data_IF_341932066953
#
_entry.id   IF_341932066953
#
_cell.length_a   1.000
_cell.length_b   1.000
_cell.length_c   1.000
_cell.angle_alpha   90.00
_cell.angle_beta   90.00
_cell.angle_gamma   90.00
#
_symmetry.space_group_name_H-M   'P 1'
#
loop_
_entity.id
_entity.type
_entity.pdbx_description
1 polymer ?
#
# COMPACT_ATOMS: atom_id res chain seq x y z
N UNK A 1 11.35 18.08 -25.13
CA UNK A 1 11.80 18.32 -26.20
C UNK A 1 11.68 19.88 -27.05
N UNK A 2 10.34 19.90 -26.43
CA UNK A 2 9.60 21.42 -27.65
C UNK A 2 8.96 22.55 -26.18
N UNK A 3 10.12 23.13 -25.62
CA UNK A 3 10.04 24.10 -24.78
C UNK A 3 9.27 25.50 -25.26
N UNK A 4 9.41 25.81 -26.25
CA UNK A 4 9.04 27.12 -26.75
C UNK A 4 7.94 26.41 -26.96
N UNK A 5 7.18 25.72 -27.64
CA UNK A 5 5.74 25.36 -28.10
C UNK A 5 4.87 24.93 -26.98
N UNK A 6 5.51 24.54 -25.36
CA UNK A 6 4.83 24.28 -24.31
C UNK A 6 4.60 25.59 -23.45
N UNK A 7 5.23 26.83 -24.06
CA UNK A 7 5.45 27.96 -23.11
C UNK A 7 4.67 28.61 -23.88
N UNK A 8 4.13 28.79 -25.09
CA UNK A 8 3.35 29.23 -25.91
C UNK A 8 1.62 28.63 -25.77
N UNK A 9 1.84 27.40 -25.75
CA UNK A 9 0.15 26.93 -25.73
C UNK A 9 -0.46 27.27 -23.83
N UNK A 10 0.83 27.43 -23.16
CA UNK A 10 0.71 27.77 -21.53
C UNK A 10 0.21 28.59 -21.46
N UNK A 11 0.71 29.78 -22.44
CA UNK A 11 0.48 31.57 -22.35
C UNK A 11 -0.75 31.54 -22.84
N UNK A 12 -1.27 31.00 -24.11
CA UNK A 12 -2.65 30.59 -24.71
C UNK A 12 -3.46 30.53 -23.94
N UNK A 13 -3.76 29.40 -23.38
CA UNK A 13 -4.29 28.86 -21.98
C UNK A 13 -4.80 29.93 -20.76
N UNK A 14 -3.95 30.59 -20.29
CA UNK A 14 -3.55 31.70 -19.53
C UNK A 14 -4.61 32.78 -19.72
N UNK A 15 -4.17 33.31 -21.80
CA UNK A 15 -5.24 34.20 -21.95
C UNK A 15 -6.59 34.04 -22.03
N UNK A 16 -6.85 33.01 -21.90
CA UNK A 16 -8.46 32.60 -22.71
C UNK A 16 -9.01 31.59 -20.70
N UNK A 17 -8.05 31.98 -20.43
CA UNK A 17 -8.71 31.09 -18.62
C UNK A 17 -9.01 30.09 -18.80
N UNK A 18 -8.29 28.96 -19.41
CA UNK A 18 -8.04 28.04 -19.50
C UNK A 18 -6.74 26.92 -18.59
N UNK A 19 -7.00 25.46 -18.30
CA UNK A 19 -6.35 24.82 -17.15
C UNK A 19 -5.81 23.87 -18.22
N UNK A 20 -4.76 23.73 -18.30
CA UNK A 20 -3.91 22.70 -18.96
C UNK A 20 -3.51 21.29 -17.82
N UNK A 21 -3.65 19.95 -18.23
CA UNK A 21 -2.92 18.98 -17.64
C UNK A 21 -2.26 18.57 -18.53
N UNK A 22 -0.83 18.23 -18.55
CA UNK A 22 0.06 17.86 -19.15
C UNK A 22 1.43 18.93 -19.46
N UNK A 23 1.44 18.89 -20.71
CA UNK A 23 1.33 18.01 -21.95
C UNK A 23 2.40 16.81 -21.64
N UNK A 24 1.92 15.65 -23.30
CA UNK A 24 3.24 14.83 -22.85
C UNK A 24 1.97 13.55 -21.88
N UNK A 25 0.81 13.48 -21.83
CA UNK A 25 -0.04 12.59 -20.83
C UNK A 25 -0.78 11.52 -21.96
N UNK A 26 -1.11 10.41 -20.95
CA UNK A 26 -1.40 9.33 -21.13
C UNK A 26 -3.36 9.57 -21.20
N UNK A 27 -3.71 10.44 -19.91
CA UNK A 27 -4.75 10.61 -19.63
C UNK A 27 -5.42 10.34 -18.20
N UNK A 28 -6.33 10.27 -17.51
CA UNK A 28 -7.32 10.41 -16.74
C UNK A 28 -8.38 9.47 -16.58
N UNK A 29 -8.28 8.65 -15.36
CA UNK A 29 -9.50 7.60 -15.02
C UNK A 29 -10.49 8.04 -13.98
N UNK A 30 -11.40 7.88 -14.15
CA UNK A 30 -12.51 8.11 -12.85
C UNK A 30 -13.50 7.12 -13.12
N UNK A 31 -13.64 6.16 -12.44
CA UNK A 31 -14.44 4.90 -12.47
C UNK A 31 -15.81 5.34 -12.11
N UNK A 32 -15.76 6.59 -10.68
CA UNK A 32 -17.03 6.96 -10.29
C UNK A 32 -17.73 7.38 -11.20
N UNK A 33 -17.34 8.35 -12.00
CA UNK A 33 -18.44 9.11 -13.40
C UNK A 33 -17.97 8.43 -14.91
N UNK A 34 -17.38 7.09 -14.84
CA UNK A 34 -17.32 6.37 -15.85
C UNK A 34 -16.54 6.96 -17.09
N UNK A 35 -15.48 7.80 -16.60
CA UNK A 35 -14.63 8.86 -17.52
C UNK A 35 -13.20 7.80 -17.50
N UNK A 36 -12.93 7.58 -18.74
CA UNK A 36 -11.57 6.95 -19.14
C UNK A 36 -11.45 7.59 -20.42
N UNK A 37 -10.17 8.37 -20.36
CA UNK A 37 -9.01 9.21 -21.16
C UNK A 37 -8.26 9.00 -21.73
N UNK A 38 -7.53 7.46 -21.16
CA UNK A 38 -6.26 7.00 -21.00
C UNK A 38 -6.40 6.23 -22.40
N UNK A 39 -5.42 6.68 -23.31
CA UNK A 39 -5.31 5.85 -24.86
C UNK A 39 -5.07 4.80 -25.15
N UNK A 40 -4.87 4.13 -23.73
CA UNK A 40 -4.20 2.51 -23.35
C UNK A 40 -5.44 1.75 -24.04
N UNK A 41 -5.53 1.07 -24.85
CA UNK A 41 -6.75 0.04 -24.80
C UNK A 41 -6.97 -0.80 -23.76
N UNK A 42 -8.19 -1.25 -23.36
CA UNK A 42 -8.52 -2.28 -22.43
C UNK A 42 -7.54 -4.00 -22.59
N UNK A 43 -7.23 -4.13 -23.97
CA UNK A 43 -6.69 -5.35 -24.28
C UNK A 43 -5.51 -5.17 -23.82
N UNK A 44 -4.49 -3.87 -23.63
CA UNK A 44 -3.65 -3.56 -23.33
C UNK A 44 -3.14 -3.35 -21.44
N UNK A 45 -4.11 -3.14 -21.56
CA UNK A 45 -4.33 -2.07 -19.77
C UNK A 45 -5.81 -2.30 -19.28
N UNK A 46 -6.19 -3.72 -18.75
CA UNK A 46 -6.96 -3.59 -17.70
C UNK A 46 -7.35 -2.77 -16.71
N UNK A 47 -8.29 -2.18 -16.36
CA UNK A 47 -8.51 -0.94 -15.50
C UNK A 47 -8.98 -1.51 -14.49
N UNK A 48 -8.33 -0.96 -13.25
CA UNK A 48 -8.38 -1.49 -11.80
C UNK A 48 -10.21 -1.46 -11.45
N UNK A 49 -11.24 -1.83 -10.92
CA UNK A 49 -12.13 -1.58 -10.37
C UNK A 49 -12.95 -0.10 -9.72
N UNK A 50 -13.39 0.46 -9.40
CA UNK A 50 -13.93 1.73 -8.79
C UNK A 50 -13.09 1.05 -6.80
N UNK A 51 -12.86 1.89 -6.71
CA UNK A 51 -12.27 1.86 -4.67
C UNK A 51 -11.90 3.28 -4.99
N UNK A 52 -10.92 3.16 -3.50
CA UNK A 52 -10.74 4.41 -2.38
C UNK A 52 -9.20 4.99 -2.65
N UNK A 53 -8.50 4.13 -3.90
CA UNK A 53 -6.97 5.14 -3.85
C UNK A 53 -6.96 5.86 -5.22
N UNK A 54 -6.31 6.89 -4.73
CA UNK A 54 -5.80 7.58 -6.03
C UNK A 54 -4.52 7.19 -6.37
N UNK A 55 -4.49 7.74 -7.80
CA UNK A 55 -3.18 7.37 -8.08
C UNK A 55 -2.65 8.09 -9.46
N UNK A 56 -1.37 9.08 -8.90
CA UNK A 56 -0.78 9.80 -9.46
C UNK A 56 0.56 9.76 -9.87
N UNK A 57 0.99 10.15 -10.87
CA UNK A 57 1.85 9.89 -11.59
C UNK A 57 2.32 10.90 -12.47
N UNK A 58 3.59 11.15 -12.39
CA UNK A 58 4.48 12.28 -13.63
C UNK A 58 4.74 10.95 -14.97
N UNK A 59 4.99 10.30 -14.82
CA UNK A 59 5.45 9.17 -15.91
C UNK A 59 4.01 8.22 -16.23
N UNK A 60 3.96 8.49 -17.36
CA UNK A 60 2.93 7.32 -18.17
C UNK A 60 2.97 5.73 -18.12
N UNK A 61 4.33 5.35 -18.16
CA UNK A 61 4.67 4.31 -18.39
C UNK A 61 4.67 3.76 -16.80
N UNK A 62 5.22 4.19 -16.06
CA UNK A 62 4.79 4.00 -14.45
C UNK A 62 3.18 3.86 -13.93
N UNK A 63 2.41 5.00 -14.13
CA UNK A 63 1.54 5.35 -14.04
C UNK A 63 0.43 3.69 -15.13
N UNK A 64 0.95 3.40 -15.95
CA UNK A 64 0.39 2.27 -16.47
C UNK A 64 0.79 0.97 -15.65
N UNK A 65 2.17 0.52 -15.51
CA UNK A 65 2.22 -0.26 -14.24
C UNK A 65 1.53 -0.16 -13.30
N UNK A 66 1.91 0.67 -12.02
CA UNK A 66 0.79 0.83 -11.38
C UNK A 66 -0.48 0.41 -11.53
N UNK A 67 -1.26 1.08 -12.08
CA UNK A 67 -2.41 0.55 -12.50
C UNK A 67 -2.69 -1.18 -12.97
N UNK A 68 -1.33 -1.55 -13.58
CA UNK A 68 -1.33 -2.96 -13.54
C UNK A 68 -1.53 -3.93 -12.19
N UNK A 69 -0.48 -3.24 -11.64
CA UNK A 69 -0.10 -3.56 -10.06
C UNK A 69 -1.04 -3.42 -9.27
N UNK A 70 -1.62 -2.38 -8.95
CA UNK A 70 -2.89 -2.17 -8.18
C UNK A 70 -4.17 -3.15 -8.45
N UNK A 71 -4.52 -3.12 -9.75
CA UNK A 71 -5.24 -4.27 -10.35
C UNK A 71 -4.75 -5.71 -9.90
N UNK A 72 -3.95 -6.17 -10.25
CA UNK A 72 -3.47 -7.65 -9.76
C UNK A 72 -3.32 -7.96 -7.92
N UNK A 73 -3.32 -6.54 -7.24
CA UNK A 73 -3.37 -6.90 -5.90
C UNK A 73 -4.59 -6.62 -5.64
N UNK A 74 -5.94 -6.83 -6.52
CA UNK A 74 -6.91 -6.42 -5.53
C UNK A 74 -7.36 -5.18 -5.32
N UNK A 75 -6.57 -3.98 -5.27
CA UNK A 75 -6.84 -2.35 -5.11
C UNK A 75 -7.78 -1.99 -5.93
N UNK A 76 -8.79 -1.02 -5.31
CA UNK A 76 -9.62 -0.45 -6.03
C UNK A 76 -9.20 1.05 -6.47
N UNK A 77 -9.65 1.99 -7.45
CA UNK A 77 -9.08 3.05 -7.73
C UNK A 77 -10.30 4.01 -7.62
N UNK A 78 -10.25 5.30 -7.27
CA UNK A 78 -11.00 6.01 -7.01
C UNK A 78 -10.36 7.04 -8.09
N UNK A 79 -9.33 7.56 -8.39
CA UNK A 79 -8.86 8.32 -9.74
C UNK A 79 -7.42 8.47 -9.91
N UNK A 80 -7.02 8.03 -11.52
CA UNK A 80 -5.66 7.62 -12.41
C UNK A 80 -5.57 8.92 -12.50
N UNK A 81 -4.52 9.80 -12.29
CA UNK A 81 -4.02 11.06 -13.09
C UNK A 81 -2.76 10.62 -13.64
N UNK A 82 -2.55 10.59 -15.02
CA UNK A 82 -1.51 11.00 -15.36
C UNK A 82 -0.97 13.08 -15.80
N UNK A 83 -0.08 13.42 -15.03
CA UNK A 83 -0.04 14.63 -15.16
C UNK A 83 1.14 15.50 -16.04
N UNK A 84 2.10 14.18 -16.82
CA UNK A 84 3.04 14.39 -17.29
C UNK A 84 4.25 15.71 -17.45
N UNK A 85 4.21 16.27 -18.24
CA UNK A 85 4.95 17.52 -18.16
C UNK A 85 4.69 18.52 -17.12
N UNK A 86 3.65 18.56 -16.61
CA UNK A 86 2.97 19.65 -15.86
C UNK A 86 3.31 21.14 -15.87
N UNK A 87 2.70 21.39 -17.49
CA UNK A 87 3.10 22.35 -17.38
C UNK A 87 2.50 23.80 -16.79
N UNK A 88 1.17 23.21 -16.52
CA UNK A 88 0.06 24.13 -15.24
C UNK A 88 -0.45 23.07 -14.58
N UNK A 89 -0.73 22.47 -14.96
CA UNK A 89 -1.45 21.77 -13.68
C UNK A 89 -0.42 20.58 -13.02
N UNK A 90 -0.01 20.83 -11.88
CA UNK A 90 1.05 20.04 -11.36
C UNK A 90 0.44 18.88 -9.87
N UNK A 91 1.49 18.11 -9.42
CA UNK A 91 1.11 17.70 -8.33
C UNK A 91 0.20 18.07 -7.19
N UNK A 92 0.73 19.45 -7.14
CA UNK A 92 0.31 20.18 -5.80
C UNK A 92 -1.17 20.82 -6.11
N UNK A 93 -2.00 21.05 -7.43
CA UNK A 93 -2.83 21.21 -7.63
C UNK A 93 -3.75 19.76 -7.25
N UNK A 94 -3.24 18.69 -8.04
CA UNK A 94 -3.95 17.70 -7.90
C UNK A 94 -4.02 17.03 -6.46
N UNK A 95 -3.32 17.10 -5.69
CA UNK A 95 -2.92 16.56 -4.13
C UNK A 95 -4.62 18.16 -3.58
N UNK A 96 -4.50 19.05 -3.92
CA UNK A 96 -5.44 19.81 -3.67
C UNK A 96 -7.04 19.07 -3.93
N UNK A 97 -6.86 19.12 -5.12
CA UNK A 97 -8.29 18.40 -5.79
C UNK A 97 -8.16 17.19 -4.50
N UNK A 98 -7.53 16.21 -4.72
CA UNK A 98 -7.76 14.96 -3.67
C UNK A 98 -8.15 15.24 -2.11
N UNK A 99 -7.55 16.26 -2.00
CA UNK A 99 -7.56 16.55 -0.18
C UNK A 99 -9.39 16.31 0.03
N UNK A 100 -9.87 16.99 -1.09
CA UNK A 100 -11.49 17.20 -0.27
C UNK A 100 -12.14 15.98 -1.36
N UNK A 101 -12.05 15.50 -2.42
CA UNK A 101 -12.31 14.19 -3.02
C UNK A 101 -13.11 13.07 -2.16
N UNK A 102 -14.53 13.02 -1.98
CA UNK A 102 -15.13 12.15 -0.61
C UNK A 102 -15.01 10.39 -1.61
N UNK A 103 -14.31 10.30 -2.59
CA UNK A 103 -14.24 8.81 -3.21
C UNK A 103 -12.53 8.88 -2.59
N UNK A 104 -11.89 9.05 -2.54
CA UNK A 104 -10.85 9.41 -2.78
C UNK A 104 -10.32 8.78 -0.72
N UNK A 105 -9.75 8.25 -0.21
CA UNK A 105 -9.32 7.57 1.27
C UNK A 105 -8.08 7.49 0.93
N UNK A 106 -7.17 6.90 -0.07
CA UNK A 106 -5.52 6.68 -0.01
C UNK A 106 -4.98 7.82 -1.27
N UNK A 107 -3.81 8.29 -1.14
CA UNK A 107 -3.20 8.82 -2.59
C UNK A 107 -1.86 8.41 -2.15
N UNK A 108 -1.58 7.73 -3.76
CA UNK A 108 0.27 6.99 -4.42
C UNK A 108 0.31 7.61 -5.25
N UNK A 109 1.52 8.43 -5.05
CA UNK A 109 2.27 9.05 -5.90
C UNK A 109 3.23 8.81 -6.69
N UNK A 110 3.51 8.93 -7.77
CA UNK A 110 5.34 8.46 -8.25
C UNK A 110 5.45 10.01 -8.81
N UNK A 111 6.83 10.61 -8.69
CA UNK A 111 7.78 11.61 -9.11
C UNK A 111 8.62 11.28 -9.15
N UNK A 112 9.24 12.29 -9.99
CA UNK A 112 10.16 12.52 -10.67
C UNK A 112 11.25 13.93 -10.54
N UNK A 113 10.13 14.80 -10.85
CA UNK A 113 10.76 16.47 -9.86
C UNK A 113 9.32 16.81 -9.25
N UNK A 114 9.95 18.40 -8.59
CA UNK A 114 9.15 18.91 -7.81
C UNK A 114 9.28 20.04 -8.69
N UNK A 115 8.57 20.82 -9.27
CA UNK A 115 8.75 22.24 -10.15
C UNK A 115 8.13 23.37 -8.73
N UNK A 116 7.44 23.40 -8.37
CA UNK A 116 7.28 24.43 -7.32
C UNK A 116 7.84 24.27 -5.18
N UNK A 117 8.38 23.49 -5.29
CA UNK A 117 9.00 23.60 -3.91
C UNK A 117 8.12 23.94 -2.74
N UNK A 118 7.36 24.90 -2.65
CA UNK A 118 7.08 25.73 -1.47
C UNK A 118 4.94 25.56 -1.92
N UNK A 119 4.41 25.35 -3.02
CA UNK A 119 3.35 25.07 -2.75
C UNK A 119 3.14 23.42 -3.14
N UNK A 120 4.40 22.96 -3.27
CA UNK A 120 4.21 21.51 -3.15
C UNK A 120 4.13 20.77 -1.91
N UNK A 121 5.11 21.24 -0.57
CA UNK A 121 4.59 21.60 1.06
C UNK A 121 3.72 22.08 0.95
N UNK A 122 2.97 23.00 1.03
CA UNK A 122 1.93 23.09 1.38
C UNK A 122 0.10 22.51 1.22
N UNK A 123 0.34 21.92 -0.11
CA UNK A 123 -0.35 21.11 -0.58
C UNK A 123 -0.34 19.54 -0.05
N UNK A 124 0.98 18.92 -0.41
CA UNK A 124 1.31 17.62 0.39
C UNK A 124 1.03 17.76 1.58
N UNK A 125 1.06 18.62 2.70
CA UNK A 125 0.76 18.95 4.17
C UNK A 125 -0.84 18.72 4.49
N UNK A 126 -1.53 19.78 3.14
CA UNK A 126 -3.06 19.51 3.40
C UNK A 126 -3.26 18.38 3.37
N UNK A 127 -3.15 18.04 1.97
CA UNK A 127 -3.41 16.25 1.78
C UNK A 127 -3.02 15.24 3.03
N UNK A 128 -2.05 15.71 3.68
CA UNK A 128 -1.38 13.80 4.20
C UNK A 128 -2.43 14.43 6.05
N UNK A 129 -2.28 15.25 6.29
CA UNK A 129 -3.29 16.09 7.22
C UNK A 129 -4.96 15.43 7.25
N UNK A 130 -5.14 14.77 5.88
CA UNK A 130 -6.54 13.88 5.76
C UNK A 130 -6.37 13.01 5.39
N UNK A 131 -5.60 12.28 4.74
CA UNK A 131 -5.53 11.21 4.15
C UNK A 131 -3.95 11.14 3.70
N UNK A 132 -4.12 9.34 4.10
CA UNK A 132 -2.44 9.06 3.55
C UNK A 132 -2.04 8.99 2.45
N UNK A 133 -1.07 9.46 2.17
CA UNK A 133 0.27 10.11 0.89
C UNK A 133 0.90 9.19 1.47
N UNK A 134 1.59 8.35 0.01
CA UNK A 134 2.50 7.58 -0.40
C UNK A 134 2.92 7.94 -1.23
N UNK A 135 4.33 8.74 -1.40
CA UNK A 135 5.47 8.92 -2.14
C UNK A 135 6.26 7.97 -2.92
N UNK A 136 6.34 7.62 -4.13
CA UNK A 136 7.66 6.85 -4.67
C UNK A 136 8.22 7.83 -5.25
N UNK A 137 9.86 8.34 -4.97
CA UNK A 137 10.66 8.83 -6.07
C UNK A 137 11.34 8.60 -6.26
N UNK A 138 11.77 9.05 -7.91
CA UNK A 138 12.68 8.24 -8.74
C UNK A 138 13.93 9.58 -8.39
N UNK A 139 14.49 9.18 -9.16
CA UNK A 139 16.28 9.95 -9.09
C UNK A 139 16.60 10.20 -8.08
N UNK A 140 16.99 9.18 -7.32
CA UNK A 140 17.81 9.58 -5.66
C UNK A 140 18.87 9.96 -5.77
N UNK A 141 19.82 9.09 -6.60
CA UNK A 141 21.33 9.00 -6.76
C UNK A 141 21.28 9.75 -8.08
N UNK A 142 22.82 10.61 -8.28
CA UNK A 142 23.26 11.36 -9.21
C UNK A 142 23.10 10.91 -10.83
N UNK A 143 23.24 9.49 -11.16
CA UNK A 143 22.58 9.46 -12.46
C UNK A 143 20.99 8.64 -12.79
N UNK A 144 20.75 8.71 -11.70
CA UNK A 144 18.77 8.51 -11.84
C UNK A 144 18.56 10.14 -11.93
N UNK A 145 19.14 10.95 -11.14
CA UNK A 145 18.94 12.50 -11.27
C UNK A 145 19.01 12.96 -13.22
N UNK A 146 20.17 12.41 -13.45
CA UNK A 146 20.44 13.06 -15.25
C UNK A 146 19.69 12.36 -15.73
N UNK A 147 18.95 10.66 -15.55
CA UNK A 147 18.28 10.33 -16.42
C UNK A 147 16.39 10.85 -16.41
N UNK A 148 16.24 10.96 -14.96
CA UNK A 148 15.23 12.30 -15.03
C UNK A 148 15.50 13.35 -15.52
N UNK A 149 15.81 13.97 -15.51
CA UNK A 149 16.39 15.31 -15.89
C UNK A 149 16.22 14.80 -17.75
N UNK A 150 16.71 13.99 -18.37
CA UNK A 150 16.24 13.56 -19.51
C UNK A 150 15.03 13.57 -20.14
N UNK A 151 14.40 13.15 -19.29
CA UNK A 151 13.04 12.57 -19.76
C UNK A 151 12.31 13.68 -19.23
N UNK A 152 12.41 14.88 -18.32
CA UNK A 152 11.25 15.47 -18.25
C UNK A 152 12.02 17.12 -18.12
N UNK A 153 13.04 17.20 -18.69
CA UNK A 153 13.91 18.92 -18.71
C UNK A 153 13.64 19.63 -17.54
N UNK A 154 13.55 19.32 -16.32
CA UNK A 154 13.15 19.52 -14.93
C UNK A 154 14.40 19.06 -14.60
N UNK A 155 15.47 20.25 -13.98
CA UNK A 155 16.19 19.95 -12.75
C UNK A 155 15.77 19.40 -11.67
N UNK A 156 16.07 18.11 -11.84
CA UNK A 156 16.16 17.05 -10.20
C UNK A 156 16.58 17.61 -9.38
N UNK A 157 15.49 17.97 -8.18
CA UNK A 157 16.34 18.70 -7.09
C UNK A 157 17.05 17.74 -6.04
N UNK A 158 17.97 18.63 -5.23
CA UNK A 158 18.66 17.38 -4.43
C UNK A 158 17.87 16.19 -3.67
N UNK A 159 18.06 15.17 -3.52
CA UNK A 159 17.07 14.17 -3.02
C UNK A 159 16.92 14.12 -1.48
N UNK A 160 18.15 14.75 -1.07
CA UNK A 160 18.54 14.89 0.45
C UNK A 160 17.62 15.63 1.16
N UNK A 161 16.95 16.56 0.10
CA UNK A 161 16.50 17.85 0.68
C UNK A 161 14.85 17.34 0.64
N UNK A 162 13.92 16.80 -0.61
CA UNK A 162 13.05 16.40 -0.86
C UNK A 162 12.82 15.23 0.03
N UNK A 163 13.79 14.50 0.64
CA UNK A 163 13.50 13.63 1.75
C UNK A 163 13.42 13.69 3.15
N UNK A 164 14.30 14.71 3.85
CA UNK A 164 14.19 15.43 4.93
C UNK A 164 12.76 16.36 4.90
N UNK A 165 12.58 16.81 3.49
CA UNK A 165 11.10 17.63 3.65
C UNK A 165 10.05 16.77 4.49
N UNK A 166 9.86 15.31 3.47
CA UNK A 166 8.63 14.39 3.51
C UNK A 166 9.17 13.86 5.11
N UNK A 167 10.11 13.46 5.73
CA UNK A 167 10.10 13.20 6.64
C UNK A 167 9.61 14.35 7.95
N UNK A 168 9.68 15.10 7.80
CA UNK A 168 9.89 16.89 8.34
C UNK A 168 7.88 16.45 8.87
N UNK A 169 7.13 16.34 7.44
CA UNK A 169 5.90 16.32 7.58
C UNK A 169 5.25 15.15 7.15
N UNK A 170 6.48 14.39 7.77
CA UNK A 170 5.50 12.68 8.27
C UNK A 170 5.04 11.81 6.75
N UNK A 171 5.17 12.34 5.84
CA UNK A 171 4.51 11.95 4.21
C UNK A 171 5.76 10.71 4.10
N UNK A 172 4.76 9.15 3.80
CA UNK A 172 5.52 8.35 3.69
C UNK A 172 6.22 7.94 2.54
N UNK A 173 7.30 7.93 2.32
CA UNK A 173 8.22 7.90 1.25
C UNK A 173 8.87 6.55 1.00
N UNK A 174 8.25 5.59 0.03
CA UNK A 174 8.08 4.02 -0.62
C UNK A 174 9.10 4.23 -1.19
N UNK A 175 10.14 2.87 -0.71
CA UNK A 175 11.68 2.56 -1.06
C UNK A 175 11.61 2.43 -2.77
N UNK A 176 10.78 1.61 -2.81
CA UNK A 176 10.77 0.95 -4.26
C UNK A 176 9.05 0.94 -4.10
N UNK A 177 8.73 0.37 -5.94
CA UNK A 177 7.24 -0.23 -6.40
C UNK A 177 6.71 -1.19 -5.81
N UNK A 178 7.38 -1.94 -5.20
CA UNK A 178 6.14 -3.32 -4.42
C UNK A 178 6.54 -2.66 -2.81
N UNK A 179 6.75 -2.03 -2.51
CA UNK A 179 6.74 -1.05 -0.86
C UNK A 179 5.29 -0.60 -1.56
N UNK A 180 5.40 0.80 -2.40
CA UNK A 180 4.10 1.44 -2.63
C UNK A 180 2.94 0.77 -2.97
N UNK A 181 2.90 -0.44 -3.59
CA UNK A 181 1.64 -1.44 -3.76
C UNK A 181 1.35 -1.98 -2.38
N UNK A 182 2.29 -2.53 -2.15
CA UNK A 182 1.39 -3.37 -0.34
C UNK A 182 1.03 -2.47 0.33
N UNK A 183 1.79 -1.45 0.55
CA UNK A 183 1.29 -0.40 2.17
C UNK A 183 0.35 0.20 1.11
N UNK A 184 -0.10 0.80 -0.10
CA UNK A 184 -1.14 1.31 -1.24
C UNK A 184 -2.58 0.43 -0.65
N UNK A 185 -2.41 -0.69 -0.52
CA UNK A 185 -3.18 -2.56 -0.24
C UNK A 185 -3.64 -2.29 1.37
N UNK A 186 -2.27 -2.33 1.79
CA UNK A 186 -2.60 -2.32 3.45
C UNK A 186 -3.50 -1.37 4.05
N UNK A 187 -3.31 0.13 3.92
CA UNK A 187 -3.49 1.36 4.09
C UNK A 187 -4.99 1.44 3.34
N UNK A 188 -5.19 1.06 2.27
CA UNK A 188 -6.37 0.92 1.58
C UNK A 188 -7.57 0.34 1.96
N UNK A 189 -7.31 -1.02 2.97
CA UNK A 189 -7.99 -1.63 3.50
C UNK A 189 -8.25 -1.81 4.81
N UNK A 190 -7.45 -1.05 5.55
CA UNK A 190 -7.76 -0.73 6.95
C UNK A 190 -7.08 0.48 7.42
N UNK A 191 -7.62 1.14 8.58
CA UNK A 191 -7.02 2.67 9.18
C UNK A 191 -5.71 1.69 10.40
N UNK A 192 -4.83 2.53 9.90
CA UNK A 192 -4.05 2.67 10.94
C UNK A 192 -4.01 2.77 12.32
N UNK A 193 -2.82 1.89 12.83
CA UNK A 193 -2.90 2.01 14.64
C UNK A 193 -1.66 2.58 14.86
N UNK A 194 -1.11 2.92 16.11
CA UNK A 194 0.06 2.81 16.11
C UNK A 194 0.52 1.90 17.13
N UNK A 195 1.87 1.19 17.28
CA UNK A 195 2.60 0.54 17.71
C UNK A 195 3.66 -0.22 16.86
N UNK A 196 4.36 -1.76 17.67
CA UNK A 196 5.31 -2.10 16.78
C UNK A 196 5.76 -3.59 17.58
N UNK A 197 4.75 -3.66 18.28
CA UNK A 197 4.89 -5.27 18.78
C UNK A 197 4.36 -6.46 17.70
N UNK A 198 4.44 -7.02 17.22
CA UNK A 198 3.89 -8.29 16.35
C UNK A 198 4.03 -9.48 16.96
N UNK A 199 2.45 -9.89 16.48
CA UNK A 199 2.04 -11.73 16.64
C UNK A 199 1.92 -12.37 15.22
N UNK A 200 3.24 -13.49 15.63
CA UNK A 200 3.15 -14.48 13.95
C UNK A 200 2.43 -15.49 14.39
N UNK A 201 1.44 -15.40 13.62
CA UNK A 201 0.56 -17.07 13.92
C UNK A 201 0.88 -17.91 12.54
N UNK A 202 1.35 -18.93 13.08
CA UNK A 202 1.49 -19.72 11.56
C UNK A 202 1.70 -20.96 11.43
N UNK A 203 0.94 -22.11 10.33
CA UNK A 203 0.64 -23.17 9.94
C UNK A 203 2.27 -23.88 9.66
N UNK A 204 3.11 -22.55 8.71
CA UNK A 204 4.32 -23.09 8.50
C UNK A 204 5.51 -22.55 8.89
N UNK A 205 6.24 -23.56 10.02
CA UNK A 205 7.29 -22.47 10.52
C UNK A 205 8.18 -21.96 9.65
N UNK A 206 8.57 -22.65 8.51
CA UNK A 206 9.53 -21.36 7.90
C UNK A 206 8.98 -20.61 6.96
N UNK A 207 7.72 -20.36 7.04
CA UNK A 207 7.23 -18.92 6.36
C UNK A 207 6.97 -17.92 8.11
N UNK A 208 6.88 -18.51 9.07
CA UNK A 208 7.18 -18.01 10.51
C UNK A 208 8.22 -17.15 10.17
N UNK A 209 9.78 -18.18 10.22
CA UNK A 209 10.75 -17.32 10.11
C UNK A 209 11.13 -16.20 9.36
N UNK A 210 10.58 -16.51 7.68
CA UNK A 210 10.81 -15.21 7.32
C UNK A 210 9.72 -14.12 7.75
N UNK A 211 9.02 -14.27 8.11
CA UNK A 211 7.87 -13.44 8.51
C UNK A 211 8.76 -12.39 9.91
N UNK A 212 9.25 -12.90 10.46
CA UNK A 212 10.42 -12.45 11.98
C UNK A 212 11.28 -12.08 11.56
N UNK A 213 11.97 -12.55 10.21
CA UNK A 213 13.26 -12.20 9.93
C UNK A 213 12.91 -10.61 9.41
N UNK A 214 11.82 -10.53 8.79
CA UNK A 214 11.44 -9.11 8.26
C UNK A 214 11.10 -8.32 8.77
N UNK A 215 10.37 -8.63 9.83
CA UNK A 215 9.57 -7.92 11.19
C UNK A 215 10.82 -7.01 11.69
N UNK A 216 11.94 -8.16 12.11
CA UNK A 216 13.06 -6.96 13.04
C UNK A 216 13.60 -5.89 11.67
N UNK A 217 14.02 -6.62 10.22
CA UNK A 217 14.38 -5.14 8.92
C UNK A 217 13.49 -4.03 9.59
N UNK A 218 12.02 -4.22 9.54
CA UNK A 218 11.55 -2.89 9.57
C UNK A 218 11.49 -2.35 10.65
N UNK A 219 12.09 -2.67 12.14
CA UNK A 219 12.31 -2.32 13.41
C UNK A 219 10.86 -2.68 14.25
N UNK A 220 10.02 -3.90 13.41
CA UNK A 220 8.95 -4.44 14.29
C UNK A 220 9.67 -4.87 15.80
N UNK A 221 9.14 -5.50 16.26
CA UNK A 221 9.28 -6.48 17.78
C UNK A 221 7.90 -7.72 17.43
N UNK A 222 9.54 -8.87 17.67
CA UNK A 222 8.35 -10.01 17.55
C UNK A 222 8.49 -10.35 19.23
N UNK A 223 8.24 -9.79 19.99
CA UNK A 223 7.90 -9.82 21.30
C UNK A 223 7.69 -11.43 21.94
N UNK A 224 8.33 -12.41 22.53
CA UNK A 224 7.68 -13.62 23.43
C UNK A 224 6.08 -13.42 23.61
N UNK A 225 5.75 -14.53 23.58
CA UNK A 225 4.12 -14.71 24.07
C UNK A 225 4.43 -14.73 26.03
N UNK A 226 4.19 -13.90 26.64
CA UNK A 226 3.85 -13.91 28.38
C UNK A 226 3.07 -14.53 28.78
N UNK A 227 3.81 -15.10 30.00
CA UNK A 227 3.59 -16.15 30.68
C UNK A 227 2.41 -16.30 31.19
N UNK A 228 1.66 -15.13 31.38
CA UNK A 228 0.46 -15.45 31.86
C UNK A 228 -0.72 -15.77 30.89
N UNK A 229 -0.39 -15.39 29.60
CA UNK A 229 -1.08 -15.71 27.78
C UNK A 229 -1.08 -17.06 27.66
N UNK A 230 0.61 -17.37 27.79
CA UNK A 230 1.05 -18.91 27.84
C UNK A 230 0.23 -19.93 28.77
N UNK A 231 -0.06 -19.23 29.99
CA UNK A 231 -0.29 -20.21 30.43
C UNK A 231 -1.78 -20.64 30.31
N UNK A 232 -2.62 -19.83 29.46
CA UNK A 232 -4.45 -19.88 28.93
C UNK A 232 -4.25 -20.70 27.55
N UNK A 233 -3.19 -20.31 27.13
CA UNK A 233 -2.81 -21.43 25.27
C UNK A 233 -2.48 -22.61 25.96
N UNK A 234 -1.41 -22.84 26.49
CA UNK A 234 -0.88 -24.65 26.76
C UNK A 234 -2.16 -25.72 26.80
N UNK A 235 -3.26 -25.40 27.52
CA UNK A 235 -4.33 -26.38 27.72
C UNK A 235 -5.39 -26.89 26.29
N UNK A 236 -5.03 -25.60 25.67
CA UNK A 236 -5.95 -25.50 24.53
C UNK A 236 -4.85 -25.87 23.15
N UNK A 237 -3.57 -26.03 23.40
CA UNK A 237 -2.95 -26.79 22.17
C UNK A 237 -2.10 -27.85 22.45
N UNK A 238 -1.92 -28.93 21.22
CA UNK A 238 -1.22 -30.05 21.12
C UNK A 238 0.49 -30.16 21.48
N UNK A 239 0.71 -30.57 22.61
CA UNK A 239 2.30 -29.83 23.22
C UNK A 239 3.29 -30.00 22.17
N UNK A 240 2.87 -30.01 20.46
CA UNK A 240 4.46 -29.97 19.43
C UNK A 240 3.90 -28.57 18.85
N UNK A 241 2.76 -27.87 19.40
CA UNK A 241 2.87 -26.44 18.68
C UNK A 241 4.04 -25.76 19.45
N UNK A 242 4.53 -25.19 18.96
CA UNK A 242 5.53 -23.63 19.58
C UNK A 242 4.56 -22.57 19.78
N UNK A 243 4.22 -22.60 21.28
CA UNK A 243 3.30 -21.08 22.00
C UNK A 243 4.29 -20.59 22.29
N UNK A 244 4.90 -19.74 21.29
CA UNK A 244 5.94 -18.82 21.53
C UNK A 244 5.34 -17.80 20.33
N UNK A 245 6.32 -16.78 20.26
CA UNK A 245 6.05 -15.91 18.69
C UNK A 245 7.38 -16.16 17.92
N UNK A 246 7.50 -16.50 16.93
CA UNK A 246 6.45 -16.82 15.73
C UNK A 246 5.31 -18.08 16.32
N UNK A 247 3.64 -18.24 16.54
CA UNK A 247 3.09 -18.95 17.31
C UNK A 247 3.10 -20.04 16.12
N UNK A 248 3.64 -21.50 16.36
CA UNK A 248 3.67 -22.34 15.52
C UNK A 248 2.56 -23.42 15.86
N UNK A 249 1.93 -23.38 14.94
CA UNK A 249 0.12 -24.38 14.97
C UNK A 249 0.58 -25.91 14.20
N UNK A 250 1.77 -26.06 13.26
CA UNK A 250 2.01 -26.49 12.24
C UNK A 250 0.91 -27.38 11.48
N UNK A 251 1.28 -28.35 10.42
CA UNK A 251 0.64 -28.75 9.98
C UNK A 251 -0.57 -29.30 10.16
N UNK A 252 -1.23 -29.42 11.43
CA UNK A 252 -2.60 -30.04 11.84
C UNK A 252 -3.16 -29.01 12.33
N UNK A 253 -2.83 -27.69 12.12
CA UNK A 253 -4.00 -26.75 12.33
C UNK A 253 -5.11 -26.60 11.22
N UNK A 254 -6.42 -26.13 12.38
CA UNK A 254 -7.44 -25.56 11.77
C UNK A 254 -8.10 -24.12 11.88
N UNK A 255 -8.98 -23.88 10.97
CA UNK A 255 -9.38 -22.83 11.40
C UNK A 255 -9.47 -22.09 12.90
N UNK A 256 -9.94 -23.04 13.87
CA UNK A 256 -10.47 -22.55 15.31
C UNK A 256 -9.35 -22.30 15.75
N UNK A 257 -7.94 -22.87 15.41
CA UNK A 257 -6.79 -22.92 16.43
C UNK A 257 -6.61 -21.58 16.09
N UNK A 258 -6.69 -20.39 14.96
CA UNK A 258 -5.80 -19.28 14.53
C UNK A 258 -7.00 -18.42 15.81
N UNK A 259 -8.04 -18.42 15.72
CA UNK A 259 -9.03 -17.70 16.09
C UNK A 259 -8.90 -17.96 17.40
N UNK A 260 -7.87 -19.11 18.59
CA UNK A 260 -8.02 -19.12 19.74
C UNK A 260 -6.85 -18.42 19.83
N UNK A 261 -6.02 -18.69 19.49
CA UNK A 261 -4.69 -17.67 19.38
C UNK A 261 -4.92 -15.90 19.53
N UNK A 262 -5.77 -15.73 18.25
CA UNK A 262 -6.26 -14.24 18.14
C UNK A 262 -6.81 -13.78 19.34
N UNK A 263 -8.00 -14.54 19.97
CA UNK A 263 -8.29 -14.04 21.01
C UNK A 263 -8.31 -13.82 21.98
N UNK A 264 -6.63 -15.15 22.72
CA UNK A 264 -5.90 -14.83 24.09
C UNK A 264 -4.90 -13.81 24.05
N UNK A 265 -4.38 -13.86 22.72
CA UNK A 265 -3.14 -12.76 22.51
C UNK A 265 -3.09 -11.44 21.97
N UNK A 266 -4.74 -11.02 21.59
CA UNK A 266 -5.17 -10.14 20.92
C UNK A 266 -4.59 -8.82 22.01
N UNK A 267 -4.48 -8.55 23.00
CA UNK A 267 -4.62 -7.30 23.83
C UNK A 267 -2.94 -7.18 23.91
N UNK A 268 -1.96 -8.21 23.77
CA UNK A 268 -0.35 -8.63 24.02
C UNK A 268 0.40 -8.04 23.22
N UNK A 269 0.03 -7.39 21.85
CA UNK A 269 0.29 -7.04 20.21
C UNK A 269 -0.41 -5.78 19.83
N UNK A 270 0.46 -5.72 18.81
CA UNK A 270 -0.03 -4.10 18.08
C UNK A 270 -0.62 -4.58 16.72
N UNK A 271 -0.30 -5.76 16.51
CA UNK A 271 -0.67 -6.26 15.21
C UNK A 271 -0.38 -7.96 14.93
N UNK A 272 -1.04 -8.02 13.45
CA UNK A 272 -1.12 -9.51 13.40
C UNK A 272 -0.58 -9.73 12.05
N UNK A 273 0.38 -10.99 12.37
CA UNK A 273 0.71 -11.67 10.96
C UNK A 273 0.13 -12.89 10.37
N UNK A 274 -1.03 -13.52 9.92
CA UNK A 274 -1.16 -14.11 10.21
C UNK A 274 -0.95 -15.25 8.55
N UNK A 275 0.16 -16.44 8.54
CA UNK A 275 0.71 -17.09 7.79
C UNK A 275 -0.41 -18.02 7.43
N UNK A 276 -1.32 -18.42 6.62
CA UNK A 276 -2.44 -19.51 6.20
C UNK A 276 -1.99 -20.60 5.13
N UNK A 277 -1.64 -21.79 5.34
CA UNK A 277 -0.77 -22.32 4.25
C UNK A 277 -1.99 -23.41 3.87
N UNK A 278 -3.00 -23.14 2.80
CA UNK A 278 -3.80 -23.71 2.35
C UNK A 278 -4.01 -25.07 1.56
N UNK A 279 -1.97 -25.47 2.09
CA UNK A 279 -1.82 -26.59 1.56
C UNK A 279 -1.97 -27.75 3.23
N UNK A 280 -2.35 -27.10 4.02
CA UNK A 280 -2.80 -28.32 5.82
C UNK A 280 -4.74 -28.02 5.77
N UNK A 281 -4.65 -29.27 5.68
CA UNK A 281 -6.20 -29.72 4.92
C UNK A 281 -6.86 -28.86 6.54
N UNK A 282 -6.64 -28.83 7.30
CA UNK A 282 -7.79 -27.78 8.59
C UNK A 282 -7.73 -26.68 7.88
N UNK A 283 -7.00 -25.99 6.88
CA UNK A 283 -7.13 -24.65 6.53
C UNK A 283 -8.43 -24.76 5.38
N UNK A 284 -9.57 -24.08 6.16
CA UNK A 284 -10.89 -23.72 5.07
C UNK A 284 -11.27 -22.64 4.72
N UNK A 285 -11.75 -22.50 3.69
CA UNK A 285 -12.83 -21.08 3.61
C UNK A 285 -13.43 -20.40 4.66
N UNK A 286 -13.51 -21.40 6.08
CA UNK A 286 -14.07 -21.06 7.01
C UNK A 286 -13.07 -20.34 7.97
N UNK A 287 -12.07 -19.76 7.51
CA UNK A 287 -11.07 -19.32 8.58
C UNK A 287 -11.50 -18.01 7.86
N UNK A 288 -11.59 -17.27 6.61
CA UNK A 288 -11.95 -15.74 6.65
C UNK A 288 -13.13 -15.26 7.69
N UNK A 289 -14.46 -15.82 7.82
CA UNK A 289 -15.25 -15.52 8.35
C UNK A 289 -15.50 -15.19 9.95
N UNK A 290 -14.14 -16.67 10.55
CA UNK A 290 -13.92 -16.49 11.61
C UNK A 290 -12.85 -15.28 12.11
N UNK A 291 -12.14 -14.82 11.51
CA UNK A 291 -11.33 -13.86 11.83
C UNK A 291 -11.75 -12.34 11.10
N UNK A 292 -12.94 -12.96 10.21
CA UNK A 292 -13.48 -11.01 9.57
C UNK A 292 -14.34 -10.67 11.17
N UNK A 293 -15.21 -11.37 12.00
CA UNK A 293 -15.99 -11.23 12.63
C UNK A 293 -14.67 -11.18 14.14
N UNK A 294 -13.97 -11.36 14.46
CA UNK A 294 -12.73 -11.44 15.42
C UNK A 294 -12.11 -9.63 14.55
N UNK A 295 -11.52 -9.12 13.57
CA UNK A 295 -11.48 -8.05 12.99
C UNK A 295 -12.65 -7.16 13.02
N UNK A 296 -13.48 -7.37 13.69
CA UNK A 296 -14.57 -6.24 14.20
C UNK A 296 -14.62 -5.89 15.63
N UNK A 297 -14.24 -7.01 16.19
CA UNK A 297 -13.52 -6.75 17.47
C UNK A 297 -12.76 -6.19 18.12
N UNK A 298 -11.48 -6.14 17.44
CA UNK A 298 -10.36 -5.12 17.51
C UNK A 298 -9.46 -3.96 16.30
N UNK A 299 -9.48 -2.86 17.16
CA UNK A 299 -8.78 -1.80 16.32
C UNK A 299 -7.53 -2.35 15.71
N UNK A 300 -7.25 -2.87 16.30
CA UNK A 300 -5.24 -3.39 15.25
C UNK A 300 -5.69 -4.03 13.72
N UNK A 301 -4.24 -3.84 13.40
CA UNK A 301 -4.28 -4.30 12.01
C UNK A 301 -3.69 -5.54 12.04
N UNK A 302 -4.16 -6.38 10.59
CA UNK A 302 -3.71 -7.76 10.51
C UNK A 302 -3.65 -7.93 9.21
N UNK A 303 -2.78 -8.69 8.65
CA UNK A 303 -2.58 -9.18 7.64
C UNK A 303 -2.51 -10.58 7.46
N UNK A 304 -3.32 -10.83 5.84
CA UNK A 304 -2.31 -12.56 5.43
C UNK A 304 -1.52 -12.82 4.60
N UNK A 305 -0.17 -13.32 4.82
CA UNK A 305 0.01 -14.33 4.02
C UNK A 305 -0.50 -15.85 3.65
N UNK A 306 -0.84 -16.10 2.25
CA UNK A 306 -1.62 -17.60 1.74
C UNK A 306 -0.79 -17.46 0.79
N UNK A 307 -0.20 -18.86 0.66
CA UNK A 307 0.13 -19.34 -0.92
C UNK A 307 -0.49 -19.39 -1.87
N UNK A 308 0.16 -19.21 -3.80
CA UNK A 308 -0.70 -18.81 -4.33
C UNK A 308 -1.62 -20.61 -4.83
N UNK A 309 -2.51 -20.51 -5.13
CA UNK A 309 -3.37 -21.58 -5.90
C UNK A 309 -4.62 -22.20 -4.98
N UNK A 310 -5.54 -22.99 -6.16
CA UNK A 310 -6.39 -23.76 -5.48
C UNK A 310 -7.84 -22.99 -4.39
N UNK A 311 -7.82 -23.59 -3.05
CA UNK A 311 -8.43 -23.02 -2.01
C UNK A 311 -8.02 -21.40 -1.79
N UNK A 312 -6.70 -21.66 -1.82
CA UNK A 312 -6.16 -19.68 -1.11
C UNK A 312 -6.92 -18.57 -2.24
N UNK A 313 -7.53 -18.89 -3.45
CA UNK A 313 -8.15 -17.72 -4.49
C UNK A 313 -9.54 -17.58 -3.28
N UNK A 314 -10.31 -18.47 -3.37
CA UNK A 314 -11.50 -18.02 -2.43
C UNK A 314 -11.55 -17.65 -0.73
N UNK A 315 -10.08 -17.98 -0.22
CA UNK A 315 -9.66 -17.49 0.98
C UNK A 315 -9.37 -15.94 0.77
N UNK A 316 -8.60 -16.07 0.00
CA UNK A 316 -8.14 -14.67 -0.27
C UNK A 316 -9.11 -13.46 -0.79
N UNK A 317 -9.90 -14.28 -1.91
CA UNK A 317 -11.25 -13.56 -2.05
C UNK A 317 -12.27 -12.76 -0.80
N UNK A 318 -12.66 -13.76 -0.31
CA UNK A 318 -13.35 -13.91 1.34
C UNK A 318 -12.59 -12.41 2.37
N UNK A 319 -10.92 -12.74 2.63
CA UNK A 319 -10.39 -12.03 3.31
C UNK A 319 -10.40 -10.79 2.86
N UNK A 320 -10.28 -10.32 1.62
CA UNK A 320 -10.26 -9.08 1.23
C UNK A 320 -11.47 -8.54 0.84
N UNK A 321 -12.27 -8.96 0.74
CA UNK A 321 -14.16 -8.54 1.01
C UNK A 321 -13.86 -8.09 2.56
N UNK A 322 -13.56 -9.32 3.22
CA UNK A 322 -13.72 -8.07 4.54
C UNK A 322 -12.64 -7.32 5.25
N UNK A 323 -11.63 -6.53 3.98
CA UNK A 323 -11.01 -5.41 4.25
C UNK A 323 -10.00 -6.33 4.99
N UNK A 324 -9.62 -6.90 4.62
CA UNK A 324 -8.39 -7.88 5.24
C UNK A 324 -7.29 -7.81 3.98
N UNK A 325 -6.22 -7.58 4.25
CA UNK A 325 -4.91 -7.26 2.58
C UNK A 325 -4.55 -8.93 3.09
N UNK A 326 -4.12 -9.49 1.98
CA UNK A 326 -3.42 -11.14 1.76
C UNK A 326 -2.63 -10.48 0.71
N UNK A 327 -1.35 -11.18 1.13
CA UNK A 327 -0.05 -11.28 0.58
C UNK A 327 0.75 -12.28 0.03
N UNK A 328 1.60 -12.24 -0.83
CA UNK A 328 2.16 -13.57 -1.78
C UNK A 328 3.07 -14.09 -0.75
N UNK A 329 3.90 -13.44 -0.18
CA UNK A 329 4.96 -14.13 0.77
C UNK A 329 4.65 -13.57 2.24
N UNK A 330 5.52 -13.85 3.30
CA UNK A 330 5.49 -13.67 4.42
C UNK A 330 6.66 -12.35 4.92
N UNK A 331 7.09 -11.83 3.72
CA UNK A 331 7.94 -10.48 3.75
C UNK A 331 6.93 -9.34 3.19
N UNK A 332 6.28 -9.83 2.31
CA UNK A 332 5.20 -8.38 1.91
C UNK A 332 4.39 -8.42 2.83
N UNK A 333 3.94 -9.41 3.26
CA UNK A 333 2.91 -8.76 4.70
C UNK A 333 3.29 -8.09 5.71
N UNK A 334 4.59 -8.51 5.96
CA UNK A 334 5.11 -7.51 7.29
C UNK A 334 5.08 -6.32 6.54
N UNK A 335 6.14 -6.47 5.78
CA UNK A 335 5.87 -4.53 4.78
C UNK A 335 4.94 -3.66 4.57
N UNK A 336 3.71 -4.92 4.27
CA UNK A 336 2.08 -3.66 4.41
C UNK A 336 1.45 -3.69 5.48
N UNK A 337 1.39 -4.75 7.31
CA UNK A 337 1.27 -4.11 8.15
C UNK A 337 2.59 -3.47 9.17
N UNK A 338 3.75 -3.09 8.47
CA UNK A 338 4.30 -2.19 8.65
C UNK A 338 3.59 -0.54 8.39
N UNK A 339 3.51 -0.42 7.49
CA UNK A 339 2.42 0.04 6.63
C UNK A 339 1.39 1.26 7.54
N UNK A 340 0.74 -0.22 8.14
CA UNK A 340 -0.29 0.46 9.18
C UNK A 340 -0.22 0.64 10.43
N UNK A 341 1.32 0.38 10.92
CA UNK A 341 1.43 1.01 12.23
C UNK A 341 2.44 1.87 12.71
N UNK A 342 2.51 2.56 11.22
CA UNK A 342 3.63 3.79 11.28
C UNK A 342 2.81 4.85 11.13
#
# INVERSE_FOLDING_TARGET
GEKELQDEITRIAREIDIRILGPNCIGVYNPSQKLDTLFLPSERLKRPKKGNVAVVSQSGAILSCLLGAIRAANIGVSRAIHYGNAADIDESDIYEYLAHNEDTEVVISYMESVGDGRKFIDRARLLSGKKPLLILKSGKGLRGQAAAYSHTGRLAGRYEVFHSILKQFKIKEAVDFDELVDAAKAISYQKSSKGHRVLIITDGGGSGVLAADECMKQGLEVAGVPEGSLKKLRPRFPSFCVLNNPLDLTAHARDEDYLVALHELKDDYDGFVIVALTGVTGITAKLAELVKDFKRSVSKPMVFHIAYEGLSRKLTTLLERARIPVYPSPERAVRGLKALLD
#
